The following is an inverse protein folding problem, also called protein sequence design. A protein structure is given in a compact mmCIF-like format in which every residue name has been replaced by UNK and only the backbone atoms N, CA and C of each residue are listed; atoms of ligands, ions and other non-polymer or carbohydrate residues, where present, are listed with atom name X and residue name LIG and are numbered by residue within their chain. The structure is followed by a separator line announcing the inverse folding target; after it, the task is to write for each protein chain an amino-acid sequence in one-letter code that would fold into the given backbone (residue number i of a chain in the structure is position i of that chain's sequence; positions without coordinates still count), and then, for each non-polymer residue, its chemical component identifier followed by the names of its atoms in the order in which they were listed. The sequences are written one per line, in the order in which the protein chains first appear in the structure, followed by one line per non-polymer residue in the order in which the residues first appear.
data_IF_688168382227
#
_entry.id   IF_688168382227
#
_cell.length_a   1.000
_cell.length_b   1.000
_cell.length_c   1.000
_cell.angle_alpha   90.00
_cell.angle_beta   90.00
_cell.angle_gamma   90.00
#
_symmetry.space_group_name_H-M   'P 1'
#
loop_
_entity.id
_entity.type
_entity.pdbx_description
1 polymer ?
#
# COMPACT_ATOMS: atom_id res chain seq x y z
N UNK A 1 3.41 8.11 22.97
CA UNK A 1 4.87 7.35 22.50
C UNK A 1 5.26 7.33 21.55
N UNK A 2 4.22 6.89 20.59
CA UNK A 2 4.67 6.98 18.98
C UNK A 2 4.99 8.14 18.48
N UNK A 3 4.34 8.96 18.78
CA UNK A 3 4.91 10.56 18.68
C UNK A 3 6.32 11.20 18.49
N UNK A 4 7.56 10.59 19.05
CA UNK A 4 8.53 10.83 19.05
C UNK A 4 9.43 10.20 18.05
N UNK A 5 9.53 8.98 17.77
CA UNK A 5 10.48 8.51 17.01
C UNK A 5 10.14 8.73 15.49
N UNK A 6 9.37 9.64 15.02
CA UNK A 6 8.95 10.36 13.81
C UNK A 6 9.76 11.69 13.65
N UNK A 7 10.39 12.23 14.39
CA UNK A 7 11.16 13.60 14.55
C UNK A 7 12.78 13.00 14.09
N UNK A 8 13.15 11.82 14.01
CA UNK A 8 14.60 11.53 13.87
C UNK A 8 15.20 11.16 12.92
N UNK A 9 13.85 11.09 11.80
CA UNK A 9 14.34 9.97 10.52
C UNK A 9 14.30 11.30 9.51
N UNK A 10 15.11 11.00 9.04
CA UNK A 10 15.17 12.31 7.47
C UNK A 10 13.98 11.92 6.71
N UNK A 11 13.42 12.86 5.88
CA UNK A 11 12.27 13.06 4.77
C UNK A 11 12.12 11.64 4.04
N UNK A 12 13.21 11.33 3.32
CA UNK A 12 13.12 9.88 2.72
C UNK A 12 12.68 8.72 3.49
N UNK A 13 13.72 8.32 4.32
CA UNK A 13 13.23 6.97 5.15
C UNK A 13 11.65 7.91 5.50
N UNK A 14 11.06 8.25 5.73
CA UNK A 14 10.07 8.19 6.11
C UNK A 14 8.86 8.27 5.05
N UNK A 15 8.96 8.67 3.97
CA UNK A 15 8.62 8.04 2.31
C UNK A 15 8.42 6.89 2.14
N UNK A 16 9.65 5.93 2.72
CA UNK A 16 9.88 5.00 2.09
C UNK A 16 9.08 3.87 3.43
N UNK A 17 8.94 4.46 4.65
CA UNK A 17 8.40 3.53 5.65
C UNK A 17 6.83 3.71 5.51
N UNK A 18 6.14 5.04 5.31
CA UNK A 18 4.64 5.04 4.60
C UNK A 18 3.82 4.25 3.41
N UNK A 19 5.30 3.78 2.76
CA UNK A 19 4.96 3.21 1.23
C UNK A 19 4.62 1.85 1.59
N UNK A 20 5.83 1.20 2.67
CA UNK A 20 5.53 0.33 3.36
C UNK A 20 4.27 -0.42 3.56
N UNK A 21 4.04 0.61 4.71
CA UNK A 21 2.79 0.15 5.81
C UNK A 21 1.26 0.31 4.54
N UNK A 22 1.64 1.51 3.64
CA UNK A 22 0.08 1.77 2.90
C UNK A 22 0.03 0.13 1.96
N UNK A 23 1.42 -0.18 1.15
CA UNK A 23 1.07 -1.75 0.64
C UNK A 23 0.66 -2.64 1.79
N UNK A 24 1.39 -3.24 2.91
CA UNK A 24 1.70 -4.12 3.68
C UNK A 24 -0.15 -4.32 4.90
N UNK A 25 -0.39 -3.10 4.95
CA UNK A 25 -1.16 -3.06 5.80
C UNK A 25 -2.69 -2.75 5.35
N UNK A 26 -2.64 -1.94 4.16
CA UNK A 26 -4.05 -1.10 3.51
C UNK A 26 -4.03 -1.97 1.79
N UNK A 27 -3.45 -1.61 1.49
CA UNK A 27 -3.76 -2.26 -0.21
C UNK A 27 -3.02 -3.70 -0.38
N UNK A 28 -2.22 -4.53 0.49
CA UNK A 28 -2.31 -6.01 0.02
C UNK A 28 -3.68 -6.66 0.62
N UNK A 29 -3.82 -6.44 2.33
CA UNK A 29 -5.07 -6.87 3.04
C UNK A 29 -6.45 -6.57 1.71
N UNK A 30 -6.44 -5.41 1.48
CA UNK A 30 -7.91 -5.01 0.56
C UNK A 30 -7.66 -5.66 -0.85
N UNK A 31 -6.21 -6.03 -1.31
CA UNK A 31 -6.42 -7.07 -2.07
C UNK A 31 -7.61 -8.39 -2.28
N UNK A 32 -6.70 -8.53 -1.12
CA UNK A 32 -6.95 -10.58 -0.81
C UNK A 32 -7.93 -10.11 -0.24
N UNK A 33 -8.62 -9.32 0.31
CA UNK A 33 -10.49 -9.26 1.03
C UNK A 33 -11.08 -9.37 -0.17
N UNK A 34 -11.10 -8.64 -1.07
CA UNK A 34 -11.55 -8.15 -2.44
C UNK A 34 -11.65 -9.59 -3.83
N UNK A 35 -10.51 -10.35 -3.51
CA UNK A 35 -10.02 -11.73 -4.34
C UNK A 35 -10.24 -11.22 -5.69
N UNK A 36 -9.45 -10.03 -6.02
CA UNK A 36 -9.46 -9.32 -7.07
C UNK A 36 -8.38 -8.64 -7.48
N UNK A 37 -7.73 -8.32 -8.65
CA UNK A 37 -6.41 -7.86 -8.88
C UNK A 37 -6.67 -5.90 -9.11
N UNK A 38 -7.99 -5.46 -8.44
CA UNK A 38 -8.10 -4.04 -8.73
C UNK A 38 -9.22 -3.79 -7.20
N UNK A 39 -8.99 -2.48 -6.86
CA UNK A 39 -9.95 -2.00 -6.58
C UNK A 39 -10.35 -0.51 -6.45
N UNK A 40 -11.65 0.10 -6.34
CA UNK A 40 -12.03 1.29 -6.43
C UNK A 40 -11.40 2.19 -5.32
N UNK A 41 -10.99 3.58 -5.41
CA UNK A 41 -10.53 5.18 -4.90
C UNK A 41 -11.70 4.75 -3.25
N UNK A 42 -12.99 4.85 -3.61
CA UNK A 42 -13.80 4.62 -2.21
C UNK A 42 -12.96 3.22 -1.41
N UNK A 43 -13.25 2.06 -1.86
CA UNK A 43 -12.65 0.75 -1.51
C UNK A 43 -11.17 0.93 -0.20
N UNK A 44 -10.45 1.66 -1.32
CA UNK A 44 -9.01 2.19 -0.78
C UNK A 44 -9.56 3.32 0.28
N UNK A 45 -10.57 4.28 0.32
CA UNK A 45 -10.87 5.05 1.43
C UNK A 45 -11.08 4.41 2.36
N UNK A 46 -11.93 3.36 2.68
CA UNK A 46 -13.05 3.39 3.50
C UNK A 46 -11.53 2.18 4.60
N UNK A 47 -11.47 1.15 3.63
CA UNK A 47 -10.29 0.28 4.60
C UNK A 47 -9.04 1.43 5.10
N UNK A 48 -8.72 2.43 4.60
CA UNK A 48 -7.89 3.42 5.41
C UNK A 48 -8.10 4.22 6.22
N UNK A 49 -9.75 4.62 6.95
CA UNK A 49 -10.11 5.24 7.46
C UNK A 49 -10.32 4.02 8.80
N UNK A 50 -10.84 2.92 8.49
CA UNK A 50 -10.76 1.60 9.44
C UNK A 50 -9.23 1.51 9.84
N UNK A 51 -8.27 1.36 9.11
CA UNK A 51 -6.77 1.66 9.36
C UNK A 51 -6.71 2.41 10.36
N UNK A 52 -6.81 3.51 10.26
CA UNK A 52 -6.31 5.19 10.76
C UNK A 52 -7.36 4.92 12.22
N UNK A 53 -8.44 4.73 12.30
CA UNK A 53 -9.04 4.76 13.38
C UNK A 53 -8.33 3.45 14.48
N UNK A 54 -8.11 2.52 14.07
CA UNK A 54 -7.35 1.54 14.57
C UNK A 54 -6.06 1.62 15.11
N UNK A 55 -5.29 2.76 14.38
CA UNK A 55 -3.90 2.83 14.95
C UNK A 55 -3.52 3.93 15.47
N UNK A 56 -4.73 5.36 15.50
CA UNK A 56 -4.04 6.51 15.70
C UNK A 56 -3.43 6.83 14.82
N UNK A 57 -3.23 7.04 14.05
CA UNK A 57 -2.75 7.57 12.38
C UNK A 57 -2.65 8.54 12.04
N UNK A 58 -2.70 9.83 11.53
CA UNK A 58 -3.89 10.84 10.92
C UNK A 58 -4.24 10.47 9.77
N UNK A 59 -5.10 10.29 8.97
CA UNK A 59 -4.84 10.28 7.81
C UNK A 59 -4.27 11.10 6.69
N UNK A 60 -3.70 12.12 6.48
CA UNK A 60 -2.61 13.27 5.96
C UNK A 60 -1.32 12.66 6.23
N UNK A 61 -1.39 11.45 6.79
CA UNK A 61 0.26 11.29 6.65
C UNK A 61 -0.19 9.91 5.82
N UNK A 62 -0.95 9.12 5.96
CA UNK A 62 -1.25 7.67 4.96
C UNK A 62 -1.41 8.56 3.43
N UNK A 63 -1.52 9.35 2.96
CA UNK A 63 -1.62 10.13 1.61
C UNK A 63 -1.08 10.03 0.96
N UNK A 64 0.23 9.98 1.20
CA UNK A 64 1.62 9.78 0.04
C UNK A 64 1.82 8.29 -0.41
N UNK A 65 1.32 7.46 0.37
CA UNK A 65 1.84 6.06 0.03
C UNK A 65 1.20 5.76 -1.08
N UNK A 66 0.21 5.95 -1.25
CA UNK A 66 -0.88 5.23 -2.57
C UNK A 66 -0.13 5.87 -3.77
N UNK A 67 0.31 7.59 -4.02
CA UNK A 67 0.43 7.98 -5.27
C UNK A 67 1.71 7.44 -5.16
N UNK A 68 3.02 6.96 -4.38
CA UNK A 68 4.11 6.38 -4.12
C UNK A 68 4.07 4.97 -4.70
N UNK A 69 3.00 4.29 -4.08
CA UNK A 69 3.04 2.42 -5.48
C UNK A 69 2.59 3.15 -6.48
N UNK A 70 1.62 4.11 -7.23
CA UNK A 70 1.81 4.10 -8.68
C UNK A 70 2.99 4.68 -9.10
N UNK A 71 3.67 5.42 -8.79
CA UNK A 71 4.82 5.74 -9.01
C UNK A 71 5.65 4.81 -9.53
N UNK A 72 5.88 3.66 -8.53
CA UNK A 72 6.53 2.53 -8.77
C UNK A 72 5.93 1.28 -9.45
N UNK A 73 5.14 1.63 -10.17
CA UNK A 73 4.28 0.72 -10.99
C UNK A 73 3.96 -0.45 -10.39
N UNK A 74 3.63 -0.66 -9.02
CA UNK A 74 2.74 -1.66 -8.43
C UNK A 74 1.95 -1.68 -8.41
N UNK A 75 1.17 -0.41 -8.78
CA UNK A 75 -0.34 -0.02 -8.94
C UNK A 75 -0.48 0.81 -10.36
N UNK A 76 -1.22 0.64 -10.78
CA UNK A 76 -1.77 1.52 -12.08
C UNK A 76 -3.01 2.04 -11.67
N UNK A 77 -2.93 3.56 -12.15
CA UNK A 77 -4.20 4.02 -11.95
C UNK A 77 -4.60 4.27 -12.82
N UNK A 78 -6.10 4.39 -13.09
CA UNK A 78 -7.14 4.22 -14.74
C UNK A 78 -8.49 4.59 -13.88
N UNK A 79 -8.38 6.44 -14.21
CA UNK A 79 -10.34 6.97 -13.77
C UNK A 79 -10.18 6.83 -12.00
N UNK A 80 -10.73 5.60 -11.15
CA UNK A 80 -11.44 5.68 -9.73
C UNK A 80 -10.95 4.11 -10.02
N UNK A 81 -10.41 3.63 -10.58
CA UNK A 81 -9.44 2.38 -10.18
C UNK A 81 -8.22 2.33 -9.98
N UNK A 82 -7.24 1.74 -9.36
CA UNK A 82 -6.33 0.66 -8.69
C UNK A 82 -6.14 -0.45 -9.43
N UNK A 83 -5.23 -0.75 -10.16
CA UNK A 83 -5.35 -2.14 -10.82
C UNK A 83 -3.60 -2.59 -10.12
N UNK A 84 -3.66 -3.77 -9.65
CA UNK A 84 -2.29 -4.53 -9.31
C UNK A 84 -1.46 -4.83 -10.29
N UNK A 85 -0.37 -4.69 -10.59
CA UNK A 85 0.94 -5.16 -11.50
C UNK A 85 0.89 -6.76 -11.34
N UNK A 86 0.77 -6.83 -12.46
CA UNK A 86 0.22 -8.37 -13.47
C UNK A 86 0.89 -9.65 -12.45
N UNK A 87 2.35 -8.97 -12.38
CA UNK A 87 3.41 -10.34 -11.66
C UNK A 87 2.56 -10.67 -10.12
N UNK A 88 1.92 -9.89 -9.88
CA UNK A 88 1.73 -10.40 -8.74
C UNK A 88 0.35 -10.47 -8.07
N UNK A 89 -0.55 -10.98 -9.08
CA UNK A 89 -1.64 -12.21 -9.71
C UNK A 89 -1.57 -12.93 -8.77
N UNK A 90 -0.61 -14.32 -9.26
CA UNK A 90 0.03 -15.58 -8.86
C UNK A 90 0.02 -15.27 -7.38
N UNK A 91 0.21 -14.06 -6.86
CA UNK A 91 0.58 -14.03 -5.14
C UNK A 91 -0.87 -14.08 -4.60
N UNK A 92 -1.59 -13.21 -5.10
CA UNK A 92 -3.09 -12.67 -4.29
C UNK A 92 -4.04 -14.14 -4.67
N UNK A 93 -3.75 -14.89 -6.20
CA UNK A 93 -4.47 -16.36 -5.94
C UNK A 93 -4.37 -17.04 -5.34
N UNK A 94 -3.12 -17.46 -4.64
CA UNK A 94 -2.46 -17.91 -3.55
C UNK A 94 -2.58 -17.83 -2.00
N UNK A 95 -3.32 -16.60 -1.76
CA UNK A 95 -3.33 -15.83 -0.58
C UNK A 95 -1.91 -15.80 0.39
N UNK A 96 -0.96 -15.12 -0.74
CA UNK A 96 0.06 -14.91 0.54
C UNK A 96 0.56 -14.06 0.64
N UNK A 97 1.37 -14.28 1.71
CA UNK A 97 1.81 -12.61 2.44
C UNK A 97 2.80 -12.22 1.26
N UNK A 98 2.49 -10.51 1.31
CA UNK A 98 3.72 -10.03 0.44
C UNK A 98 4.52 -8.85 0.81
N UNK A 99 5.87 -8.96 1.38
CA UNK A 99 5.72 -7.73 1.58
C UNK A 99 6.43 -6.80 0.73
N UNK A 100 6.72 -5.10 1.10
CA UNK A 100 6.77 -4.41 -0.38
C UNK A 100 7.88 -4.76 -0.73
N UNK A 101 9.08 -5.01 0.03
CA UNK A 101 10.26 -5.76 -0.46
C UNK A 101 10.21 -6.85 -1.41
N UNK A 102 9.40 -7.48 -1.24
CA UNK A 102 9.21 -9.13 -2.25
C UNK A 102 8.74 -8.13 -3.50
N UNK A 103 7.29 -7.28 -3.14
CA UNK A 103 6.97 -6.80 -4.36
C UNK A 103 8.18 -6.03 -5.39
N UNK A 104 8.85 -5.29 -4.84
CA UNK A 104 10.16 -4.61 -5.60
C UNK A 104 10.87 -5.68 -6.38
N UNK A 105 11.31 -6.88 -5.81
CA UNK A 105 12.41 -7.77 -6.29
C UNK A 105 11.35 -8.50 -7.65
N UNK A 106 9.79 -8.83 -7.35
CA UNK A 106 9.31 -9.24 -8.48
C UNK A 106 8.92 -8.98 -9.71
N UNK A 107 8.91 -6.93 -9.13
CA UNK A 107 8.13 -6.31 -10.50
C UNK A 107 9.54 -5.84 -11.34
N UNK A 108 10.51 -5.44 -10.59
CA UNK A 108 12.07 -4.84 -10.72
C UNK A 108 12.53 -5.98 -11.34
N UNK A 109 12.52 -7.27 -10.93
CA UNK A 109 13.22 -8.44 -12.01
C UNK A 109 12.86 -8.87 -13.14
N UNK A 110 13.67 -8.96 -14.22
CA UNK A 110 13.65 -8.49 -15.61
C UNK A 110 12.93 -9.98 -15.74
#
# INVERSE_FOLDING_TARGET
MLSEINSLKGKYAQSTQYRRLIWEDIVWPLILELNRSYFSLEEYQNKRKDYSHNHDISLSKLSGGLISLVLKGILKKEKELYSLHYRLIPYMRKKTNLTYGQVLREICSK
#
